data_IF_226959591590
#
_entry.id   IF_226959591590
#
_cell.length_a   1.000
_cell.length_b   1.000
_cell.length_c   1.000
_cell.angle_alpha   90.00
_cell.angle_beta   90.00
_cell.angle_gamma   90.00
#
_symmetry.space_group_name_H-M   'P 1'
#
loop_
_entity.id
_entity.type
_entity.pdbx_description
1 polymer ?
#
# COMPACT_ATOMS: atom_id res chain seq x y z
N UNK A 1 22.66 43.34 -0.85
CA UNK A 1 21.25 42.90 -0.55
C UNK A 1 21.20 41.74 -0.08
N UNK A 2 21.11 41.63 1.25
CA UNK A 2 20.84 40.06 2.33
C UNK A 2 18.93 39.73 2.01
N UNK A 3 18.74 38.95 1.65
CA UNK A 3 17.29 38.20 1.40
C UNK A 3 17.12 37.16 2.79
N UNK A 4 16.82 37.39 3.54
CA UNK A 4 16.54 36.78 5.27
C UNK A 4 15.17 36.69 4.57
N UNK A 5 14.65 35.30 5.44
CA UNK A 5 12.65 35.04 5.39
C UNK A 5 12.70 33.95 4.61
N UNK A 6 12.05 32.93 4.92
CA UNK A 6 11.59 31.96 5.98
C UNK A 6 11.62 30.36 6.16
N UNK A 7 12.37 30.10 7.00
CA UNK A 7 11.79 28.36 7.07
C UNK A 7 10.44 29.06 8.49
N UNK A 8 9.66 28.14 8.53
CA UNK A 8 8.35 27.75 10.03
C UNK A 8 7.98 26.29 9.47
N UNK A 9 8.53 25.43 10.16
CA UNK A 9 7.85 25.10 11.39
C UNK A 9 6.75 24.10 11.22
N UNK A 10 7.20 22.58 11.81
CA UNK A 10 7.02 21.60 12.84
C UNK A 10 5.65 21.56 13.14
N UNK A 11 5.65 20.12 13.59
CA UNK A 11 4.57 19.93 14.52
C UNK A 11 2.92 19.46 14.25
N UNK A 12 3.31 18.26 13.86
CA UNK A 12 1.38 17.54 14.57
C UNK A 12 1.66 16.34 15.39
N UNK A 13 1.92 16.53 16.46
CA UNK A 13 2.02 15.21 17.11
C UNK A 13 0.74 15.42 18.34
N UNK A 14 -0.04 13.85 17.46
CA UNK A 14 -1.16 13.38 18.77
C UNK A 14 -1.67 12.36 18.08
N UNK A 15 -1.64 10.26 18.67
CA UNK A 15 -1.98 10.53 19.85
C UNK A 15 -1.27 9.01 20.36
N UNK A 16 -1.10 8.57 21.80
CA UNK A 16 -0.83 7.55 22.46
C UNK A 16 -1.96 6.89 22.62
N UNK A 17 -2.38 6.00 23.01
CA UNK A 17 -2.56 4.66 24.11
C UNK A 17 -3.04 3.58 23.62
N UNK A 18 -2.64 2.60 24.40
CA UNK A 18 -2.58 1.04 24.70
C UNK A 18 -3.81 0.46 25.54
N UNK A 19 -3.67 -0.77 25.33
CA UNK A 19 -4.46 -2.02 26.20
C UNK A 19 -5.62 -2.55 26.44
N UNK A 20 -5.43 -3.64 26.04
CA UNK A 20 -7.26 -4.75 26.78
C UNK A 20 -8.36 -4.72 26.46
N UNK A 21 -9.45 -5.15 26.28
CA UNK A 21 -9.55 -6.72 27.15
C UNK A 21 -10.59 -7.64 25.92
N UNK A 22 -10.35 -9.12 26.42
CA UNK A 22 -10.76 -10.27 25.48
C UNK A 22 -12.52 -10.44 24.95
N UNK A 23 -12.59 -11.24 24.11
CA UNK A 23 -13.81 -12.20 24.23
C UNK A 23 -13.63 -12.90 22.60
N UNK A 24 -13.39 -14.14 23.23
CA UNK A 24 -13.32 -15.29 22.38
C UNK A 24 -14.92 -15.60 21.67
N UNK A 25 -14.75 -15.62 19.97
CA UNK A 25 -15.46 -16.16 19.23
C UNK A 25 -15.29 -16.65 18.37
N UNK A 26 -15.39 -18.16 18.11
CA UNK A 26 -14.64 -18.95 16.67
C UNK A 26 -14.70 -17.59 15.58
N UNK A 27 -13.72 -17.16 15.16
CA UNK A 27 -13.73 -16.49 13.93
C UNK A 27 -12.67 -17.45 13.12
N UNK A 28 -12.45 -17.48 11.61
CA UNK A 28 -11.92 -18.50 10.79
C UNK A 28 -10.84 -16.85 10.75
N UNK A 29 -9.48 -17.28 11.60
CA UNK A 29 -8.36 -16.25 11.17
C UNK A 29 -8.59 -15.59 9.39
N UNK A 30 -8.71 -15.00 8.77
CA UNK A 30 -8.69 -13.86 7.99
C UNK A 30 -7.22 -14.08 8.04
N UNK A 31 -6.77 -14.65 6.99
CA UNK A 31 -5.17 -14.72 6.54
C UNK A 31 -5.19 -12.82 6.26
N UNK A 32 -3.99 -12.57 7.35
CA UNK A 32 -3.36 -11.14 7.35
C UNK A 32 -2.75 -11.23 6.17
N UNK A 33 -2.73 -10.26 5.35
CA UNK A 33 -2.50 -10.42 4.47
C UNK A 33 -0.86 -9.02 4.73
N UNK A 34 -0.19 -9.39 5.52
CA UNK A 34 1.05 -8.68 6.12
C UNK A 34 2.45 -8.72 5.60
N UNK A 35 2.21 -9.95 4.48
CA UNK A 35 3.79 -10.28 3.71
C UNK A 35 3.59 -8.72 2.89
N UNK A 36 4.54 -8.13 3.01
CA UNK A 36 5.58 -7.25 2.32
C UNK A 36 6.30 -7.94 0.84
N UNK A 37 5.95 -6.77 -0.16
CA UNK A 37 7.02 -7.42 -1.43
C UNK A 37 7.45 -5.56 -1.69
N UNK A 38 8.80 -5.77 -1.68
CA UNK A 38 10.02 -5.20 -2.23
C UNK A 38 9.97 -5.02 -3.60
N UNK A 39 9.41 -3.94 -4.19
CA UNK A 39 9.67 -3.95 -5.98
C UNK A 39 10.87 -2.88 -6.07
N UNK A 40 12.00 -2.63 -7.06
CA UNK A 40 12.55 -1.86 -7.51
C UNK A 40 12.43 -1.75 -9.48
N UNK A 41 11.59 -0.69 -9.73
CA UNK A 41 11.21 -0.27 -11.19
C UNK A 41 11.49 1.17 -11.61
N UNK A 42 12.18 1.29 -12.98
CA UNK A 42 12.04 3.02 -13.37
C UNK A 42 11.31 4.10 -12.60
N UNK A 43 11.66 5.52 -12.27
CA UNK A 43 10.88 6.56 -11.84
C UNK A 43 10.40 6.60 -12.46
N UNK A 44 10.30 6.93 -13.63
CA UNK A 44 9.00 7.10 -14.94
C UNK A 44 8.26 6.54 -15.36
N UNK A 45 8.41 4.78 -14.83
CA UNK A 45 7.49 3.69 -15.08
C UNK A 45 6.20 3.76 -14.10
N UNK A 46 7.07 3.97 -12.68
CA UNK A 46 6.28 3.88 -11.50
C UNK A 46 5.38 5.22 -11.64
N UNK A 47 5.62 6.54 -11.87
CA UNK A 47 5.11 7.66 -11.84
C UNK A 47 4.05 7.97 -12.80
N UNK A 48 4.33 7.00 -14.17
CA UNK A 48 2.87 6.83 -15.65
C UNK A 48 1.99 6.22 -14.41
N UNK A 49 2.56 4.60 -14.14
CA UNK A 49 1.47 3.60 -13.28
C UNK A 49 0.62 4.31 -12.06
N UNK A 50 1.28 5.34 -11.49
CA UNK A 50 0.67 6.14 -10.11
C UNK A 50 -0.99 7.19 -10.77
N UNK A 51 -0.41 7.56 -12.26
CA UNK A 51 -1.33 8.82 -12.57
C UNK A 51 -1.83 8.11 -13.25
N UNK A 52 -2.24 6.91 -14.06
CA UNK A 52 -3.07 5.79 -14.28
C UNK A 52 -4.02 5.30 -13.27
N UNK A 53 -3.21 5.17 -12.12
CA UNK A 53 -4.02 4.53 -11.12
C UNK A 53 -5.02 5.58 -10.74
N UNK A 54 -4.45 6.98 -10.37
CA UNK A 54 -5.12 8.24 -9.91
C UNK A 54 -6.21 8.29 -11.12
N UNK A 55 -6.03 8.21 -12.31
CA UNK A 55 -7.30 8.85 -13.31
C UNK A 55 -8.49 7.33 -13.44
N UNK A 56 -7.85 6.20 -12.83
CA UNK A 56 -9.42 4.79 -12.40
C UNK A 56 -9.34 5.56 -11.01
N UNK A 57 -9.00 6.15 -10.06
CA UNK A 57 -9.81 6.40 -8.89
C UNK A 57 -9.66 4.73 -8.12
N UNK A 58 -8.18 3.66 -8.13
CA UNK A 58 -8.30 3.04 -7.84
C UNK A 58 -6.99 3.25 -7.19
N UNK A 59 -6.24 2.14 -6.30
CA UNK A 59 -4.93 2.39 -5.72
C UNK A 59 -3.84 1.17 -6.48
N UNK A 60 -2.70 1.45 -6.59
CA UNK A 60 -1.60 1.16 -6.76
C UNK A 60 -1.61 -0.68 -6.09
N UNK A 61 -1.45 -0.13 -5.07
CA UNK A 61 -1.78 -1.93 -4.11
C UNK A 61 -2.95 -2.97 -4.66
N UNK A 62 -3.94 -2.21 -4.81
CA UNK A 62 -5.05 -2.71 -5.25
C UNK A 62 -5.18 -3.72 -7.06
N UNK A 63 -4.38 -2.65 -7.90
CA UNK A 63 -3.90 -3.50 -9.05
C UNK A 63 -2.57 -4.02 -9.00
N UNK A 64 -1.73 -3.75 -8.35
CA UNK A 64 -0.73 -4.70 -8.55
C UNK A 64 -1.27 -6.33 -7.51
N UNK A 65 -2.16 -6.51 -6.58
CA UNK A 65 -2.49 -7.63 -6.35
C UNK A 65 -3.31 -8.36 -7.04
N UNK A 66 -4.17 -7.52 -7.86
CA UNK A 66 -5.31 -8.15 -8.71
C UNK A 66 -4.24 -8.61 -9.90
N UNK A 67 -3.39 -7.81 -10.24
CA UNK A 67 -2.35 -8.04 -11.22
C UNK A 67 -1.67 -9.59 -10.88
N UNK A 68 -1.38 -9.99 -9.57
CA UNK A 68 -0.80 -10.92 -9.14
C UNK A 68 -1.92 -11.84 -8.97
N UNK A 69 -2.90 -11.82 -8.76
CA UNK A 69 -4.17 -12.68 -8.55
C UNK A 69 -4.23 -13.39 -9.98
N UNK A 70 -4.59 -12.67 -11.05
CA UNK A 70 -4.89 -13.29 -12.13
C UNK A 70 -3.42 -13.61 -13.17
N UNK A 71 -2.14 -13.09 -12.58
CA UNK A 71 -1.33 -13.73 -13.14
C UNK A 71 -1.32 -15.41 -12.74
N UNK A 72 -1.32 -15.53 -11.73
CA UNK A 72 -1.23 -16.86 -11.03
C UNK A 72 -2.70 -17.73 -10.91
N UNK A 73 -3.51 -17.40 -11.77
CA UNK A 73 -4.72 -17.95 -12.42
C UNK A 73 -4.25 -18.17 -13.73
N UNK A 74 -3.88 -17.34 -14.18
CA UNK A 74 -3.35 -17.68 -15.48
C UNK A 74 -2.41 -18.92 -15.98
N UNK A 75 -1.73 -19.04 -15.44
CA UNK A 75 -0.43 -20.17 -15.25
C UNK A 75 -0.61 -21.18 -14.51
N UNK A 76 -1.71 -21.40 -13.63
CA UNK A 76 -2.05 -22.57 -12.75
C UNK A 76 -3.10 -23.64 -13.98
N UNK A 77 -3.39 -22.67 -14.75
CA UNK A 77 -4.42 -23.34 -15.45
C UNK A 77 -3.60 -24.07 -16.86
N UNK A 78 -2.49 -24.01 -16.93
CA UNK A 78 -1.34 -24.66 -17.72
C UNK A 78 -0.67 -25.91 -17.60
N UNK A 79 -1.60 -26.24 -16.19
CA UNK A 79 -0.95 -27.95 -15.65
C UNK A 79 -1.81 -28.62 -15.91
N UNK A 80 -2.23 -28.40 -16.54
CA UNK A 80 -3.87 -30.07 -16.95
C UNK A 80 -3.66 -30.26 -18.39
#
# INVERSE_FOLDING_TARGET
>A
MAKDKSASATSGAKAVKTAADSKKNGKKQAKKNDAQLLIRINGEERDEFLSLCDELDTSAAREVRRFIRSFIRKHQETDV
#
